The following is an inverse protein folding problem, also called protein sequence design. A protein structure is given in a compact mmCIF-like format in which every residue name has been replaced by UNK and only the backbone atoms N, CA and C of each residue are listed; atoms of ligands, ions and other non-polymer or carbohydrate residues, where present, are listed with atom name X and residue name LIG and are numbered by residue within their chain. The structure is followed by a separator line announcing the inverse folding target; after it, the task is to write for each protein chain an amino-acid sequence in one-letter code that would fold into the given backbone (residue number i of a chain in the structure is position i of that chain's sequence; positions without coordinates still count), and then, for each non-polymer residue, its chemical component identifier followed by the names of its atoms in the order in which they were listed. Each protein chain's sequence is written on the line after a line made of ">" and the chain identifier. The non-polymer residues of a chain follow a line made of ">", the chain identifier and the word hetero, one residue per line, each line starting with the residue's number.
data_IF_832184944198
#
_entry.id   IF_832184944198
#
_cell.length_a   1.000
_cell.length_b   1.000
_cell.length_c   1.000
_cell.angle_alpha   90.00
_cell.angle_beta   90.00
_cell.angle_gamma   90.00
#
_symmetry.space_group_name_H-M   'P 1'
#
loop_
_entity.id
_entity.type
_entity.pdbx_description
1 polymer ?
#
# COMPACT_ATOMS: atom_id res chain seq x y z
N UNK A 1 7.32 10.40 8.99
CA UNK A 1 8.30 9.22 8.14
C UNK A 1 7.11 7.90 8.05
N UNK A 2 6.71 7.47 7.23
CA UNK A 2 6.04 6.87 7.32
C UNK A 2 6.50 5.28 6.13
N UNK A 3 6.09 3.88 6.29
CA UNK A 3 6.20 2.93 5.15
C UNK A 3 4.75 3.27 4.17
N UNK A 4 5.08 4.02 3.33
CA UNK A 4 4.27 4.06 1.97
C UNK A 4 3.67 2.51 1.11
N UNK A 5 2.24 2.50 1.59
CA UNK A 5 1.55 1.09 0.68
C UNK A 5 0.93 1.80 -0.65
N UNK A 6 1.18 1.23 -1.61
CA UNK A 6 0.58 2.01 -3.19
C UNK A 6 -1.11 1.09 -3.03
N UNK A 7 -1.97 1.81 -3.04
CA UNK A 7 -3.31 1.79 -2.63
C UNK A 7 -3.76 0.69 -3.72
N UNK A 8 -2.68 0.67 -5.49
CA UNK A 8 -3.52 -0.12 -6.77
C UNK A 8 -2.68 -1.88 -6.61
N UNK A 9 -1.79 -2.09 -6.37
CA UNK A 9 -0.86 -3.09 -6.44
C UNK A 9 -0.58 -3.78 -5.12
N UNK A 10 -0.83 -2.75 -3.88
CA UNK A 10 -0.38 -3.39 -2.54
C UNK A 10 0.78 -3.54 -2.37
N UNK A 11 1.94 -2.74 -2.83
CA UNK A 11 3.37 -2.57 -2.82
C UNK A 11 3.80 -1.51 -1.44
N UNK A 12 4.51 -2.53 -0.71
CA UNK A 12 4.96 -1.46 0.68
C UNK A 12 6.74 -0.76 -0.07
N UNK A 13 6.75 0.26 -0.01
CA UNK A 13 7.95 0.83 0.22
C UNK A 13 8.60 1.38 1.42
N UNK A 14 9.75 1.28 1.47
CA UNK A 14 10.69 1.56 2.70
C UNK A 14 10.48 3.03 3.65
N UNK A 15 10.74 3.05 4.92
CA UNK A 15 10.44 4.32 5.26
C UNK A 15 11.14 5.42 4.95
N UNK A 16 10.15 6.59 4.24
CA UNK A 16 10.32 7.86 3.73
C UNK A 16 9.68 9.12 4.22
N UNK A 17 9.78 10.54 4.37
CA UNK A 17 9.84 11.36 4.74
C UNK A 17 8.24 11.83 4.22
N UNK A 18 8.24 11.08 2.53
CA UNK A 18 7.02 11.51 2.00
C UNK A 18 6.96 10.53 1.20
N UNK A 19 5.67 10.06 0.28
CA UNK A 19 5.40 9.53 -0.48
C UNK A 19 6.37 8.93 -1.82
N UNK A 20 6.46 8.28 -2.20
CA UNK A 20 7.51 7.52 -3.91
C UNK A 20 6.63 8.75 -4.71
N UNK A 21 7.25 9.51 -5.67
CA UNK A 21 6.26 9.83 -6.60
C UNK A 21 5.87 9.28 -7.53
N UNK A 22 6.64 7.84 -7.71
CA UNK A 22 5.85 7.02 -8.42
C UNK A 22 5.82 5.66 -7.74
N UNK A 23 4.97 4.91 -7.62
CA UNK A 23 5.22 3.22 -7.97
C UNK A 23 5.81 2.38 -8.98
N UNK A 24 6.92 2.00 -8.68
CA UNK A 24 7.56 1.46 -9.92
C UNK A 24 6.69 0.51 -10.51
N UNK A 25 5.76 -0.94 -9.74
CA UNK A 25 5.11 -1.81 -10.25
C UNK A 25 4.02 -1.19 -11.05
N UNK A 26 3.41 0.09 -10.42
CA UNK A 26 2.11 0.18 -11.46
C UNK A 26 3.13 1.14 -12.87
N UNK A 27 3.77 1.55 -12.40
CA UNK A 27 4.46 2.15 -13.62
C UNK A 27 5.43 1.18 -14.54
N UNK A 28 5.29 -0.02 -14.35
CA UNK A 28 5.91 -0.86 -15.53
C UNK A 28 4.97 -1.05 -16.44
N UNK A 29 5.41 -1.11 -17.43
CA UNK A 29 4.66 -1.51 -18.84
C UNK A 29 3.85 -2.78 -19.15
N UNK A 30 4.21 -3.25 -18.29
CA UNK A 30 3.42 -4.86 -18.00
C UNK A 30 2.00 -4.79 -17.31
N UNK A 31 1.81 -3.66 -17.02
CA UNK A 31 0.56 -3.63 -15.65
C UNK A 31 -0.15 -2.21 -15.91
N UNK A 32 -1.73 -2.76 -15.96
CA UNK A 32 -2.84 -1.58 -16.55
C UNK A 32 -2.50 -0.53 -15.43
N UNK A 33 -2.01 0.67 -15.77
CA UNK A 33 -1.99 1.79 -15.70
C UNK A 33 -3.58 2.53 -15.15
N UNK A 34 -3.71 2.63 -14.24
CA UNK A 34 -4.94 3.63 -13.41
C UNK A 34 -5.01 5.04 -14.39
N UNK A 35 -5.67 4.96 -14.71
CA UNK A 35 -5.96 6.29 -15.64
C UNK A 35 -6.36 7.80 -14.04
N UNK A 36 -6.79 7.54 -13.32
CA UNK A 36 -6.74 8.77 -11.77
C UNK A 36 -5.32 8.48 -11.25
N UNK A 37 -4.44 7.97 -11.69
CA UNK A 37 -2.91 8.09 -10.87
C UNK A 37 -3.03 7.20 -9.98
N UNK A 38 -1.87 7.40 -9.40
CA UNK A 38 -1.27 6.83 -8.24
C UNK A 38 -1.75 7.12 -7.12
N UNK A 39 -2.13 6.59 -5.65
CA UNK A 39 -1.93 7.49 -4.57
C UNK A 39 -1.87 6.14 -3.71
N UNK A 40 -2.05 6.46 -2.75
CA UNK A 40 -0.66 5.97 -0.89
C UNK A 40 -1.23 6.27 0.18
N UNK A 41 -1.15 5.11 0.62
CA UNK A 41 -1.77 4.98 2.37
C UNK A 41 -0.59 4.05 3.37
N UNK A 42 -0.79 3.87 4.50
CA UNK A 42 0.16 3.38 5.44
C UNK A 42 -0.47 2.43 6.05
N UNK A 43 0.39 1.36 6.76
CA UNK A 43 -0.55 0.76 7.41
C UNK A 43 -1.60 0.87 8.65
N UNK A 44 -0.88 2.25 9.16
CA UNK A 44 -1.51 2.81 10.53
C UNK A 44 -3.12 3.44 9.90
N UNK A 45 -2.77 4.09 8.79
CA UNK A 45 -4.09 4.48 8.14
C UNK A 45 -5.05 3.26 7.74
N UNK A 46 -4.49 2.38 7.56
CA UNK A 46 -5.39 0.87 6.63
C UNK A 46 -6.31 1.11 8.07
N UNK A 47 -5.18 0.25 9.31
CA UNK A 47 -5.55 0.06 10.55
C UNK A 47 -6.77 1.14 11.31
N UNK A 48 -6.79 2.17 10.96
CA UNK A 48 -7.38 3.49 11.60
C UNK A 48 -8.60 3.49 10.82
N UNK A 49 -8.62 2.69 9.19
CA UNK A 49 -10.20 3.39 8.76
C UNK A 49 -11.41 2.40 8.90
N UNK A 50 -11.54 1.66 9.82
CA UNK A 50 -12.13 0.63 9.71
C UNK A 50 -12.77 -0.18 9.02
N UNK A 51 -11.99 -0.21 8.05
CA UNK A 51 -12.34 -0.82 6.54
C UNK A 51 -11.87 -1.82 6.47
N UNK A 52 -10.77 -2.40 7.53
CA UNK A 52 -10.23 -4.01 7.51
C UNK A 52 -10.24 -4.64 9.17
N UNK A 53 -10.56 -5.78 8.62
CA UNK A 53 -10.34 -6.33 9.78
C UNK A 53 -9.19 -7.25 10.17
N UNK A 54 -8.17 -7.57 11.21
CA UNK A 54 -7.23 -8.04 11.13
C UNK A 54 -7.87 -9.85 11.75
N UNK A 55 -7.61 -10.76 10.65
CA UNK A 55 -8.01 -12.23 10.64
C UNK A 55 -6.66 -12.30 11.73
N UNK A 56 -6.91 -13.13 13.28
CA UNK A 56 -5.75 -13.56 13.80
C UNK A 56 -6.24 -15.30 13.55
N UNK A 57 -4.97 -15.87 12.78
CA UNK A 57 -5.42 -16.98 12.58
C UNK A 57 -4.12 -17.99 13.99
N UNK A 58 -5.62 -18.53 14.98
CA UNK A 58 -4.78 -19.28 15.92
C UNK A 58 -4.45 -20.31 15.14
N UNK A 59 -3.11 -20.93 14.96
CA UNK A 59 -2.61 -21.84 14.35
C UNK A 59 -2.34 -23.10 15.76
N UNK A 60 -3.36 -23.78 16.29
CA UNK A 60 -3.37 -24.78 16.91
C UNK A 60 -2.19 -25.60 17.22
N UNK A 61 -1.21 -25.27 18.44
CA UNK A 61 0.06 -26.22 18.20
C UNK A 61 -0.05 -27.58 18.82
#
# INVERSE_FOLDING_TARGET
>A
MANYICNICGVQYPKNEEAPYRCKICNEERQYVNPIGQSWTTLETMQNSNLYKKEEMFILS
#
